data_IF_716458424590
#
_entry.id   IF_716458424590
#
_cell.length_a   1.000
_cell.length_b   1.000
_cell.length_c   1.000
_cell.angle_alpha   90.00
_cell.angle_beta   90.00
_cell.angle_gamma   90.00
#
_symmetry.space_group_name_H-M   'P 1'
#
loop_
_entity.id
_entity.type
_entity.pdbx_description
1 polymer ?
#
# COMPACT_ATOMS: atom_id res chain seq x y z
N UNK A 1 -48.93 -45.93 -3.81
CA UNK A 1 -47.58 -46.87 -4.96
C UNK A 1 -46.25 -46.35 -5.01
N UNK A 2 -45.35 -47.03 -4.63
CA UNK A 2 -44.36 -47.36 -4.86
C UNK A 2 -42.82 -45.88 -4.85
N UNK A 3 -42.04 -46.58 -3.88
CA UNK A 3 -40.80 -46.12 -3.60
C UNK A 3 -39.64 -46.52 -4.50
N UNK A 4 -38.31 -46.03 -4.57
CA UNK A 4 -37.50 -44.92 -3.93
C UNK A 4 -36.31 -44.34 -4.95
N UNK A 5 -35.15 -43.75 -4.70
CA UNK A 5 -33.61 -43.07 -4.67
C UNK A 5 -33.46 -42.06 -5.52
N UNK A 6 -32.24 -41.46 -4.52
CA UNK A 6 -30.79 -42.30 -4.34
C UNK A 6 -30.22 -40.69 -3.03
N UNK A 7 -29.57 -41.02 -2.16
CA UNK A 7 -28.70 -40.02 -1.19
C UNK A 7 -27.29 -39.77 -2.48
N UNK A 8 -26.73 -38.54 -1.82
CA UNK A 8 -25.29 -37.86 -1.91
C UNK A 8 -24.98 -36.90 -0.63
N UNK A 9 -24.13 -37.27 -0.23
CA UNK A 9 -23.52 -36.99 1.38
C UNK A 9 -22.50 -35.51 0.91
N UNK A 10 -22.80 -34.78 1.64
CA UNK A 10 -21.16 -33.75 1.81
C UNK A 10 -21.29 -33.65 3.50
N UNK A 11 -20.46 -33.72 4.32
CA UNK A 11 -20.62 -33.27 5.74
C UNK A 11 -20.08 -31.70 5.80
N UNK A 12 -20.65 -30.65 6.64
CA UNK A 12 -20.25 -29.72 7.30
C UNK A 12 -19.29 -29.62 8.17
N UNK A 13 -18.72 -28.67 8.95
CA UNK A 13 -17.67 -29.11 10.27
C UNK A 13 -17.78 -27.42 10.16
N UNK A 14 -18.31 -26.95 11.64
CA UNK A 14 -17.74 -26.59 12.71
C UNK A 14 -17.43 -27.02 13.55
N UNK A 15 -16.40 -26.35 14.15
CA UNK A 15 -16.11 -25.89 15.38
C UNK A 15 -16.69 -25.19 16.15
N UNK A 16 -17.54 -25.52 17.71
CA UNK A 16 -17.26 -24.46 18.40
C UNK A 16 -17.50 -25.03 20.07
N UNK A 17 -16.88 -25.75 20.50
CA UNK A 17 -16.74 -25.30 22.45
C UNK A 17 -15.79 -25.92 23.03
N UNK A 18 -15.74 -25.10 24.03
CA UNK A 18 -14.41 -25.06 25.00
C UNK A 18 -14.24 -26.01 25.70
N UNK A 19 -13.00 -26.10 26.35
CA UNK A 19 -12.67 -26.86 27.40
C UNK A 19 -11.43 -26.41 28.11
N UNK A 20 -11.38 -25.85 29.44
CA UNK A 20 -10.86 -25.26 30.38
C UNK A 20 -10.03 -26.22 31.12
N UNK A 21 -8.57 -26.72 31.15
CA UNK A 21 -8.03 -27.39 32.46
C UNK A 21 -7.07 -26.58 32.60
N UNK A 22 -6.94 -26.70 34.19
CA UNK A 22 -5.92 -25.95 35.38
C UNK A 22 -4.03 -26.33 35.65
N UNK A 23 -3.79 -24.72 35.85
CA UNK A 23 -2.62 -24.95 36.60
C UNK A 23 -2.01 -25.99 36.95
N UNK A 24 -0.61 -26.28 37.14
CA UNK A 24 -0.15 -25.59 38.60
C UNK A 24 1.57 -24.76 39.04
N UNK A 25 1.10 -24.31 39.59
CA UNK A 25 2.37 -23.71 40.54
C UNK A 25 3.70 -23.33 40.41
N UNK A 26 3.48 -21.73 40.33
CA UNK A 26 4.84 -21.49 41.12
C UNK A 26 6.35 -21.41 41.13
N UNK A 27 7.06 -20.56 40.70
CA UNK A 27 8.09 -19.81 41.25
C UNK A 27 8.32 -18.87 40.88
N UNK A 28 8.30 -17.58 42.06
CA UNK A 28 8.84 -16.21 41.75
C UNK A 28 10.11 -15.82 42.10
N UNK A 29 10.85 -15.87 41.09
CA UNK A 29 12.41 -15.46 41.40
C UNK A 29 12.10 -14.15 41.37
N UNK A 30 12.23 -13.12 42.42
CA UNK A 30 12.43 -11.68 42.73
C UNK A 30 14.33 -11.57 42.32
N UNK A 31 14.56 -10.83 40.89
CA UNK A 31 15.72 -10.13 41.21
C UNK A 31 15.43 -8.66 40.58
N UNK A 32 14.99 -7.55 41.49
CA UNK A 32 14.83 -6.32 41.41
C UNK A 32 16.63 -5.91 40.63
N UNK A 33 16.98 -5.50 39.28
CA UNK A 33 17.84 -4.50 38.73
C UNK A 33 17.63 -3.58 38.16
N UNK A 34 17.97 -2.04 39.23
CA UNK A 34 17.46 -1.03 38.92
C UNK A 34 19.13 -0.65 37.73
N UNK A 35 18.76 0.43 36.89
CA UNK A 35 19.42 0.72 35.94
C UNK A 35 19.43 1.68 35.16
N UNK A 36 19.13 2.39 33.96
CA UNK A 36 19.28 3.31 32.84
C UNK A 36 17.75 2.99 32.43
N UNK A 37 17.43 4.93 31.35
CA UNK A 37 16.10 4.54 30.64
C UNK A 37 17.36 3.73 29.43
N UNK A 38 16.77 2.99 28.66
CA UNK A 38 17.24 2.81 27.32
C UNK A 38 17.44 3.53 26.73
N UNK A 39 19.29 3.78 26.12
CA UNK A 39 19.51 4.94 25.54
C UNK A 39 18.49 4.93 24.40
N UNK A 40 18.41 6.38 23.79
CA UNK A 40 17.55 6.40 22.78
C UNK A 40 17.74 5.76 21.65
N UNK A 41 16.87 4.41 21.00
CA UNK A 41 16.91 4.35 19.87
C UNK A 41 17.69 4.68 18.46
N UNK A 42 18.68 4.80 17.74
CA UNK A 42 18.96 5.61 17.36
C UNK A 42 17.56 5.87 16.46
N UNK A 43 17.22 6.95 15.94
CA UNK A 43 16.42 7.70 15.40
C UNK A 43 16.46 7.11 14.16
N UNK A 44 15.63 6.03 13.42
CA UNK A 44 16.42 5.52 12.19
C UNK A 44 16.76 5.90 11.58
N UNK A 45 18.12 5.48 11.32
CA UNK A 45 18.55 5.93 10.21
C UNK A 45 17.69 5.98 8.84
N UNK A 46 17.41 7.12 8.78
CA UNK A 46 16.20 7.10 6.77
C UNK A 46 17.29 6.56 6.15
N UNK A 47 16.88 5.13 5.90
CA UNK A 47 17.93 4.45 5.49
C UNK A 47 17.86 5.23 3.87
N UNK A 48 19.29 5.27 3.18
CA UNK A 48 19.58 6.50 2.44
C UNK A 48 18.55 5.76 1.03
N UNK A 49 18.50 6.94 0.28
CA UNK A 49 17.94 6.52 -1.10
C UNK A 49 19.04 5.32 -2.21
N UNK A 50 18.46 4.54 -2.71
CA UNK A 50 19.51 3.73 -2.99
C UNK A 50 19.02 4.08 -5.00
N UNK A 51 20.32 3.82 -5.52
CA UNK A 51 20.40 4.11 -6.95
C UNK A 51 18.65 3.55 -8.02
N UNK A 52 18.42 4.49 -8.77
CA UNK A 52 16.96 4.47 -9.47
C UNK A 52 15.87 4.99 -8.36
N UNK A 53 16.10 5.00 -7.29
CA UNK A 53 15.04 5.68 -6.18
C UNK A 53 14.12 7.10 -6.83
N UNK A 54 12.94 7.07 -6.98
CA UNK A 54 12.68 8.15 -7.33
C UNK A 54 12.38 9.18 -6.18
N UNK A 55 13.23 10.18 -6.03
CA UNK A 55 13.36 11.82 -5.17
C UNK A 55 11.85 12.29 -4.69
N UNK A 56 11.71 12.84 -6.31
CA UNK A 56 10.92 13.87 -6.45
C UNK A 56 9.79 13.66 -7.46
N UNK A 57 8.35 13.72 -7.68
CA UNK A 57 7.58 13.72 -8.60
C UNK A 57 7.02 15.11 -8.98
N UNK A 58 6.84 15.60 -9.81
CA UNK A 58 6.13 16.92 -10.29
C UNK A 58 4.94 16.83 -11.36
N UNK A 59 3.98 17.16 -11.18
CA UNK A 59 2.75 17.04 -12.53
C UNK A 59 2.06 19.11 -11.99
N UNK A 60 1.95 19.07 -13.29
CA UNK A 60 1.27 19.96 -13.93
C UNK A 60 0.04 19.89 -15.14
N UNK A 61 -1.01 20.25 -14.94
CA UNK A 61 -2.06 19.72 -15.72
C UNK A 61 -2.57 18.52 -15.87
N UNK A 62 -2.01 17.59 -15.16
CA UNK A 62 -2.30 16.30 -15.51
C UNK A 62 -3.33 15.42 -14.79
N UNK A 63 -4.19 14.99 -15.29
CA UNK A 63 -5.74 14.63 -14.88
C UNK A 63 -6.27 14.99 -13.72
N UNK A 64 -6.26 14.76 -12.87
CA UNK A 64 -6.94 15.52 -11.84
C UNK A 64 -6.27 16.57 -11.07
N UNK A 65 -4.74 16.99 -11.08
CA UNK A 65 -4.14 17.98 -10.86
C UNK A 65 -4.05 19.00 -11.42
N UNK A 66 -4.35 20.04 -10.82
CA UNK A 66 -3.28 21.40 -11.27
C UNK A 66 -2.38 21.45 -11.43
N UNK A 67 -1.48 21.87 -10.14
CA UNK A 67 -0.26 21.70 -10.09
C UNK A 67 -0.02 20.51 -8.30
N UNK A 68 0.97 19.34 -8.49
CA UNK A 68 1.17 18.79 -7.54
C UNK A 68 2.60 18.15 -7.85
N UNK A 69 3.39 18.62 -6.38
CA UNK A 69 4.28 18.01 -6.35
C UNK A 69 4.38 16.95 -4.66
N UNK A 70 5.38 15.88 -5.06
CA UNK A 70 5.55 15.04 -4.24
C UNK A 70 6.74 14.25 -3.99
N UNK A 71 7.51 14.13 -2.74
CA UNK A 71 8.80 13.51 -2.58
C UNK A 71 8.67 12.33 -1.63
N UNK A 72 8.54 11.31 -2.28
CA UNK A 72 8.78 10.34 -1.74
C UNK A 72 9.47 9.84 -0.45
N UNK A 73 9.84 8.88 0.44
CA UNK A 73 10.55 8.35 1.05
C UNK A 73 11.55 6.98 0.40
N UNK A 74 12.84 6.75 0.93
CA UNK A 74 13.51 6.00 0.38
C UNK A 74 12.92 4.53 0.44
N UNK A 75 11.79 4.21 0.73
CA UNK A 75 11.36 2.60 1.46
C UNK A 75 9.68 2.53 0.62
N UNK A 76 8.88 2.13 1.30
CA UNK A 76 7.76 2.23 1.40
C UNK A 76 6.71 3.80 1.13
N UNK A 77 6.28 3.79 -0.20
CA UNK A 77 5.51 4.94 0.36
C UNK A 77 4.24 4.53 0.25
N UNK A 78 2.86 4.91 0.55
CA UNK A 78 2.02 4.76 0.97
C UNK A 78 0.73 6.13 0.41
N UNK A 79 -0.10 6.12 -0.99
CA UNK A 79 -0.54 6.91 -1.61
C UNK A 79 -2.21 6.48 -0.99
N UNK A 80 -2.82 7.15 0.18
CA UNK A 80 -4.02 7.01 0.27
C UNK A 80 -4.64 8.07 0.41
N UNK A 81 -6.22 8.28 0.23
CA UNK A 81 -7.18 8.85 -0.31
C UNK A 81 -8.57 8.58 -0.30
N UNK A 82 -9.31 9.54 -0.51
CA UNK A 82 -10.87 8.84 -1.21
C UNK A 82 -10.97 8.86 -1.97
N UNK A 83 -12.12 8.11 -2.62
CA UNK A 83 -12.20 7.39 -4.15
C UNK A 83 -12.57 8.76 -4.95
N UNK A 84 -11.88 8.87 -6.15
CA UNK A 84 -11.40 10.20 -7.24
C UNK A 84 -10.89 10.87 -6.53
N UNK A 85 -9.81 11.40 -5.66
CA UNK A 85 -8.86 12.20 -5.50
C UNK A 85 -7.37 12.19 -6.11
N UNK A 86 -7.53 11.34 -7.11
CA UNK A 86 -6.14 11.32 -8.26
C UNK A 86 -5.17 10.72 -7.98
N UNK A 87 -5.03 9.52 -6.94
CA UNK A 87 -4.22 8.53 -6.11
C UNK A 87 -3.85 7.80 -7.11
N UNK A 88 -4.41 6.76 -8.03
CA UNK A 88 -4.03 6.27 -9.36
C UNK A 88 -3.79 7.25 -10.47
N UNK A 89 -3.84 8.64 -10.70
CA UNK A 89 -3.03 9.59 -11.33
C UNK A 89 -1.94 9.89 -10.82
N UNK A 90 -1.32 9.38 -9.44
CA UNK A 90 -0.17 9.70 -9.22
C UNK A 90 0.58 8.44 -10.20
N UNK A 91 -0.21 7.81 -9.91
CA UNK A 91 0.86 5.97 -10.48
C UNK A 91 0.78 6.00 -11.96
N UNK A 92 -0.15 6.81 -12.67
CA UNK A 92 -0.32 7.32 -14.10
C UNK A 92 1.02 8.46 -14.26
N UNK A 93 1.33 9.17 -13.70
CA UNK A 93 2.62 10.05 -13.77
C UNK A 93 3.44 9.64 -13.88
N UNK A 94 4.11 8.38 -12.71
CA UNK A 94 5.09 7.57 -12.60
C UNK A 94 5.38 6.85 -13.85
N UNK A 95 4.47 5.92 -14.30
CA UNK A 95 4.11 5.58 -15.69
C UNK A 95 4.47 5.84 -16.81
N UNK A 96 4.59 7.30 -16.90
CA UNK A 96 4.60 7.59 -18.38
C UNK A 96 5.46 8.30 -18.12
N UNK A 97 6.02 9.01 -16.84
CA UNK A 97 7.35 9.88 -16.87
C UNK A 97 8.24 8.83 -16.86
N UNK A 98 8.62 7.64 -16.68
CA UNK A 98 9.80 6.65 -17.19
C UNK A 98 9.43 5.89 -18.33
N UNK A 99 8.95 6.46 -19.26
CA UNK A 99 8.33 6.06 -20.86
C UNK A 99 7.90 4.25 -20.60
N UNK A 100 6.69 3.88 -19.34
CA UNK A 100 5.74 3.12 -19.50
C UNK A 100 4.75 3.03 -21.17
N UNK A 101 4.47 2.03 -21.00
CA UNK A 101 3.59 1.57 -22.13
C UNK A 101 2.25 2.22 -21.50
N UNK A 102 0.80 3.39 -21.94
CA UNK A 102 -0.20 3.82 -21.65
C UNK A 102 -1.37 3.02 -21.55
N UNK A 103 -1.29 1.74 -21.70
CA UNK A 103 -1.48 0.48 -22.44
C UNK A 103 -1.81 -0.34 -20.64
N UNK A 104 -0.82 -1.01 -19.94
CA UNK A 104 -0.38 -1.03 -18.65
C UNK A 104 -1.93 -0.30 -17.62
N UNK A 105 -1.85 0.72 -18.06
CA UNK A 105 -2.81 1.93 -17.06
C UNK A 105 -4.10 1.65 -17.35
N UNK A 106 -4.79 0.56 -18.13
CA UNK A 106 -6.29 0.33 -18.64
C UNK A 106 -6.94 1.94 -18.71
N UNK A 107 -6.03 2.90 -18.69
CA UNK A 107 -6.89 4.36 -18.62
C UNK A 107 -7.16 4.69 -20.43
N UNK A 108 -5.82 5.01 -21.02
CA UNK A 108 -5.84 5.19 -22.40
C UNK A 108 -5.06 4.99 -23.49
N UNK A 109 -5.26 4.94 -24.87
CA UNK A 109 -4.12 4.66 -25.55
C UNK A 109 -3.39 5.82 -26.12
N UNK A 110 -3.85 6.56 -25.69
CA UNK A 110 -2.84 8.24 -25.98
C UNK A 110 -2.57 8.64 -25.16
N UNK A 111 -1.54 9.51 -25.46
CA UNK A 111 -0.90 10.48 -24.07
C UNK A 111 -1.59 11.43 -23.88
N UNK A 112 -2.19 12.35 -24.89
CA UNK A 112 -2.59 13.31 -25.07
C UNK A 112 -4.10 13.33 -24.14
N UNK A 113 -4.46 11.81 -23.37
CA UNK A 113 -5.86 11.64 -22.50
C UNK A 113 -5.80 11.99 -21.05
N UNK A 114 -3.81 11.96 -20.88
CA UNK A 114 -3.46 12.08 -19.63
C UNK A 114 -3.38 14.20 -19.44
N UNK A 115 -3.67 14.51 -20.48
CA UNK A 115 -3.52 16.31 -19.80
C UNK A 115 -5.28 16.22 -19.21
N UNK A 116 -5.10 17.15 -18.30
CA UNK A 116 -6.23 17.68 -17.70
C UNK A 116 -7.18 18.37 -18.34
N UNK A 117 -8.80 17.92 -17.96
CA UNK A 117 -9.43 18.41 -18.94
C UNK A 117 -9.67 19.46 -19.48
N UNK A 118 -10.21 20.34 -20.09
CA UNK A 118 -9.73 22.06 -20.12
C UNK A 118 -8.51 22.09 -20.66
N UNK A 119 -7.01 21.77 -20.54
CA UNK A 119 -5.93 22.42 -20.64
C UNK A 119 -5.41 21.76 -21.95
N UNK A 120 -4.90 22.40 -22.73
CA UNK A 120 -4.10 22.00 -24.11
C UNK A 120 -2.49 21.33 -23.67
N UNK A 121 -1.87 21.44 -22.88
CA UNK A 121 -0.68 20.47 -22.29
C UNK A 121 -0.92 20.65 -21.23
N UNK A 122 0.20 19.47 -20.61
CA UNK A 122 0.46 19.17 -18.97
C UNK A 122 1.48 18.52 -19.41
N UNK A 123 2.64 18.16 -17.80
CA UNK A 123 3.90 17.76 -17.54
C UNK A 123 3.81 17.26 -16.52
N UNK A 124 4.91 16.40 -17.26
CA UNK A 124 4.77 14.99 -15.48
C UNK A 124 6.76 15.05 -15.64
N UNK A 125 7.21 15.48 -14.28
CA UNK A 125 8.61 15.24 -14.08
C UNK A 125 9.29 14.56 -12.85
N UNK A 126 10.06 13.24 -12.91
CA UNK A 126 10.68 12.50 -12.22
C UNK A 126 12.39 12.78 -12.15
N UNK A 127 12.42 12.70 -10.86
CA UNK A 127 13.89 13.24 -10.30
C UNK A 127 13.80 11.48 -9.89
N UNK A 128 15.46 10.79 -10.46
CA UNK A 128 15.76 9.71 -9.78
C UNK A 128 16.70 9.46 -8.78
#
# INVERSE_FOLDING_TARGET
MATPGRKTSTPSTLPSKRALLRDPSSEVRSKRKSSAPPAPLPLQSSRPFVEGSIVRIVMENFLTYDICEVSPGPHLNMIIGANGTGKSSIVCAICLGLAGKPAFMGRADKVGFFVKRGCSKGMVEIEL
#
